data_IF_022518521006
#
_entry.id   IF_022518521006
#
_cell.length_a   1.000
_cell.length_b   1.000
_cell.length_c   1.000
_cell.angle_alpha   90.00
_cell.angle_beta   90.00
_cell.angle_gamma   90.00
#
_symmetry.space_group_name_H-M   'P 1'
#
loop_
_entity.id
_entity.type
_entity.pdbx_description
1 polymer ?
#
# COMPACT_ATOMS: atom_id res chain seq x y z
N UNK A 1 -9.35 11.64 22.39
CA UNK A 1 -9.72 10.60 21.22
C UNK A 1 -9.79 11.18 20.14
N UNK A 2 -9.57 11.40 19.17
CA UNK A 2 -9.50 12.33 18.16
C UNK A 2 -9.44 11.20 16.86
N UNK A 3 -10.30 11.29 15.44
CA UNK A 3 -10.13 10.56 14.73
C UNK A 3 -9.02 10.18 13.77
N UNK A 4 -7.84 11.22 14.26
CA UNK A 4 -6.43 10.73 13.73
C UNK A 4 -5.79 9.44 15.28
N UNK A 5 -6.60 9.00 16.15
CA UNK A 5 -5.98 7.82 17.03
C UNK A 5 -6.76 6.49 16.17
N UNK A 6 -7.93 6.85 15.44
CA UNK A 6 -8.13 5.76 14.78
C UNK A 6 -7.31 5.28 13.45
N UNK A 7 -7.30 5.99 12.87
CA UNK A 7 -6.30 6.19 11.46
C UNK A 7 -4.64 5.78 11.60
N UNK A 8 -4.79 6.34 12.20
CA UNK A 8 -3.05 5.90 13.49
C UNK A 8 -2.99 4.24 13.75
N UNK A 9 -3.93 3.75 14.27
CA UNK A 9 -4.00 2.61 14.98
C UNK A 9 -4.12 1.46 14.10
N UNK A 10 -5.44 1.92 13.09
CA UNK A 10 -5.56 1.09 11.80
C UNK A 10 -3.86 0.91 10.74
N UNK A 11 -3.71 2.17 10.75
CA UNK A 11 -2.45 1.77 9.55
C UNK A 11 -1.05 1.07 10.47
N UNK A 12 -0.90 1.67 11.85
CA UNK A 12 -0.15 0.68 12.55
C UNK A 12 -0.22 -0.68 12.52
N UNK A 13 -1.57 -0.94 12.65
CA UNK A 13 -1.78 -2.51 12.91
C UNK A 13 -1.65 -3.04 11.34
N UNK A 14 -1.89 -2.63 10.56
CA UNK A 14 -1.71 -3.67 9.18
C UNK A 14 -0.46 -3.81 8.63
N UNK A 15 0.29 -2.64 8.84
CA UNK A 15 2.00 -2.46 8.78
C UNK A 15 2.42 -3.80 9.71
N UNK A 16 2.39 -3.74 10.93
CA UNK A 16 2.63 -4.57 12.06
C UNK A 16 2.53 -5.94 11.35
N UNK A 17 1.45 -6.49 10.92
CA UNK A 17 0.64 -7.54 10.92
C UNK A 17 1.69 -7.95 9.49
N UNK A 18 1.89 -6.71 8.08
CA UNK A 18 1.93 -7.23 7.10
C UNK A 18 3.90 -7.79 7.31
N UNK A 19 4.66 -6.48 8.05
CA UNK A 19 5.90 -7.14 8.08
C UNK A 19 5.84 -8.52 8.79
N UNK A 20 5.11 -8.82 9.91
CA UNK A 20 4.65 -10.19 10.38
C UNK A 20 4.75 -11.23 9.49
N UNK A 21 3.79 -11.16 8.87
CA UNK A 21 3.37 -12.19 7.67
C UNK A 21 4.83 -11.90 6.45
N UNK A 22 4.87 -11.30 6.41
CA UNK A 22 6.68 -11.00 5.31
C UNK A 22 8.09 -11.84 6.05
N UNK A 23 7.77 -11.75 7.15
CA UNK A 23 9.02 -12.44 8.09
C UNK A 23 9.25 -13.75 7.27
N UNK A 24 10.42 -14.11 7.62
CA UNK A 24 10.99 -15.94 7.10
C UNK A 24 10.55 -16.08 5.54
N UNK A 25 9.48 -15.09 4.70
CA UNK A 25 9.46 -15.38 3.58
C UNK A 25 10.72 -15.54 2.95
N UNK A 26 11.20 -16.68 1.84
CA UNK A 26 11.79 -16.72 0.67
C UNK A 26 11.35 -15.81 -0.18
N UNK A 27 11.93 -15.26 -1.37
CA UNK A 27 11.89 -14.82 -2.63
C UNK A 27 10.84 -15.42 -3.56
N UNK A 28 11.15 -16.96 -3.19
CA UNK A 28 10.20 -17.77 -4.22
C UNK A 28 8.84 -18.03 -3.42
N UNK A 29 8.77 -18.00 -2.54
CA UNK A 29 7.76 -18.14 -1.98
C UNK A 29 6.78 -16.87 -2.37
N UNK A 30 7.17 -15.49 -1.82
CA UNK A 30 6.66 -14.03 -2.20
C UNK A 30 5.85 -14.22 -3.72
N UNK A 31 6.94 -15.01 -4.87
CA UNK A 31 6.52 -15.13 -5.75
C UNK A 31 5.48 -16.15 -6.19
N UNK A 32 5.36 -16.91 -5.40
CA UNK A 32 4.08 -18.18 -5.85
C UNK A 32 3.00 -16.92 -6.02
N UNK A 33 2.39 -17.58 -7.10
CA UNK A 33 1.23 -17.55 -7.30
C UNK A 33 -0.14 -18.43 -7.39
N UNK A 34 -0.88 -18.61 -6.66
CA UNK A 34 -1.84 -19.80 -6.31
C UNK A 34 -2.46 -20.23 -7.79
N UNK A 35 -3.00 -19.37 -8.93
CA UNK A 35 -3.38 -20.08 -9.80
C UNK A 35 -2.28 -19.13 -10.88
N UNK A 36 -2.89 -19.27 -12.28
CA UNK A 36 -2.05 -18.51 -13.50
C UNK A 36 -2.60 -17.21 -13.55
N UNK A 37 -4.07 -17.41 -12.76
CA UNK A 37 -4.30 -15.65 -13.07
C UNK A 37 -4.43 -15.04 -12.20
N UNK A 38 -3.92 -15.42 -10.78
CA UNK A 38 -3.54 -14.87 -9.71
C UNK A 38 -2.46 -13.66 -9.39
N UNK A 39 -2.43 -13.32 -8.57
CA UNK A 39 -1.27 -12.30 -7.84
C UNK A 39 -0.31 -12.93 -7.12
N UNK A 40 0.58 -12.45 -6.79
CA UNK A 40 1.59 -13.02 -5.41
C UNK A 40 1.90 -12.20 -4.66
N UNK A 41 2.70 -12.21 -3.74
CA UNK A 41 2.80 -11.62 -2.57
C UNK A 41 3.75 -10.42 -2.86
N UNK A 42 5.06 -10.54 -3.53
CA UNK A 42 5.46 -9.01 -4.10
C UNK A 42 4.74 -8.11 -4.73
N UNK A 43 3.96 -8.33 -5.66
CA UNK A 43 2.72 -7.53 -6.29
C UNK A 43 2.16 -6.68 -4.90
N UNK A 44 1.22 -7.43 -4.02
CA UNK A 44 0.29 -7.23 -3.30
C UNK A 44 1.04 -6.17 -2.20
N UNK A 45 2.33 -6.55 -1.75
CA UNK A 45 3.49 -5.66 -1.14
C UNK A 45 3.27 -4.00 -1.61
N UNK A 46 4.03 -4.16 -3.00
CA UNK A 46 4.21 -2.98 -3.63
C UNK A 46 2.86 -1.86 -3.87
N UNK A 47 1.79 -2.57 -4.17
CA UNK A 47 0.28 -2.27 -4.67
C UNK A 47 0.46 -1.63 -3.28
N UNK A 48 0.36 -2.40 -2.12
CA UNK A 48 -0.37 -1.54 -1.09
C UNK A 48 0.85 -0.52 -0.74
N UNK A 49 1.56 0.08 -0.65
CA UNK A 49 2.69 0.95 -0.69
C UNK A 49 2.29 2.10 -2.01
N UNK A 50 2.14 1.60 -2.65
CA UNK A 50 1.68 2.71 -3.86
C UNK A 50 -0.14 3.31 -3.89
N UNK A 51 -0.46 2.90 -3.39
CA UNK A 51 -2.38 2.99 -3.03
C UNK A 51 -2.30 3.70 -1.74
N UNK A 52 -1.43 4.12 -0.70
CA UNK A 52 -1.23 5.06 0.41
C UNK A 52 -0.28 6.30 -0.20
N UNK A 53 0.69 5.73 -0.70
CA UNK A 53 0.97 6.98 -1.30
C UNK A 53 0.68 7.63 -2.41
N UNK A 54 -0.27 7.25 -3.60
CA UNK A 54 -1.28 7.67 -4.68
C UNK A 54 -2.19 8.52 -3.55
N UNK A 55 -3.07 7.75 -2.77
CA UNK A 55 -4.17 8.71 -2.47
C UNK A 55 -3.47 9.77 -0.96
N UNK A 56 -2.80 10.05 -0.50
CA UNK A 56 -1.95 10.64 0.04
C UNK A 56 -1.46 11.99 -0.35
N UNK A 57 -0.85 11.72 -1.06
CA UNK A 57 0.07 12.74 -2.08
C UNK A 57 -1.03 13.33 -3.36
N UNK A 58 -1.33 12.33 -3.95
CA UNK A 58 -1.82 12.84 -5.33
C UNK A 58 -2.99 12.88 -4.98
N UNK A 59 -3.51 12.62 -4.44
CA UNK A 59 -5.69 12.80 -4.42
C UNK A 59 -5.41 14.05 -3.14
N UNK A 60 -5.24 13.65 -1.74
CA UNK A 60 -5.44 14.26 -0.93
C UNK A 60 -4.83 15.96 -0.90
N UNK A 61 -3.31 15.91 -1.16
CA UNK A 61 -2.64 16.96 -1.58
C UNK A 61 -2.41 17.38 -2.79
N UNK A 62 -2.50 16.61 -4.05
CA UNK A 62 -2.10 17.17 -5.34
C UNK A 62 -0.70 17.11 -5.36
N UNK A 63 0.14 16.73 -4.69
CA UNK A 63 1.59 16.72 -4.93
C UNK A 63 2.15 15.23 -6.22
N UNK A 64 3.14 15.18 -6.10
CA UNK A 64 4.31 13.95 -6.61
C UNK A 64 4.12 13.24 -5.66
N UNK A 65 3.86 11.99 -5.69
CA UNK A 65 4.34 10.87 -4.77
C UNK A 65 5.26 10.72 -4.56
N UNK A 66 5.97 9.83 -3.25
CA UNK A 66 6.98 9.71 -2.51
C UNK A 66 7.39 8.47 -3.79
N UNK A 67 7.08 7.72 -4.42
CA UNK A 67 7.11 7.24 -5.39
C UNK A 67 8.56 7.92 -6.61
N UNK A 68 7.63 8.97 -6.66
CA UNK A 68 8.70 9.93 -8.24
C UNK A 68 9.01 10.90 -7.70
N UNK A 69 8.98 11.68 -6.22
CA UNK A 69 9.66 12.87 -5.73
C UNK A 69 11.53 12.09 -5.35
N UNK A 70 11.05 10.96 -4.89
CA UNK A 70 12.32 10.06 -3.94
C UNK A 70 13.10 9.03 -5.09
N UNK A 71 12.48 9.22 -6.39
CA UNK A 71 13.01 8.17 -7.40
C UNK A 71 12.82 7.15 -7.01
N UNK A 72 12.52 6.19 -6.06
CA UNK A 72 12.09 4.78 -6.44
C UNK A 72 11.76 4.31 -7.52
N UNK A 73 10.91 4.93 -8.33
CA UNK A 73 10.59 4.27 -9.42
C UNK A 73 12.18 3.27 -10.28
N UNK A 74 12.61 4.49 -9.99
CA UNK A 74 13.97 4.22 -10.91
C UNK A 74 14.79 2.81 -10.39
N UNK A 75 14.87 2.94 -8.78
CA UNK A 75 15.67 1.62 -8.01
C UNK A 75 15.07 0.38 -8.10
N UNK A 76 13.36 0.56 -8.22
CA UNK A 76 12.97 -0.65 -8.12
C UNK A 76 12.74 -1.06 -10.24
N UNK A 77 13.19 -0.35 -10.79
CA UNK A 77 13.30 -0.83 -12.49
C UNK A 77 11.43 -0.82 -12.46
N UNK A 78 11.00 -0.05 -11.93
CA UNK A 78 9.18 0.22 -12.57
C UNK A 78 8.75 1.48 -12.97
N UNK A 79 7.71 1.51 -13.62
CA UNK A 79 7.04 2.73 -14.09
C UNK A 79 7.09 3.60 -13.30
N UNK A 80 7.02 5.08 -13.64
CA UNK A 80 7.27 6.42 -12.84
C UNK A 80 5.38 6.31 -12.27
N UNK A 81 4.15 6.28 -13.19
CA UNK A 81 3.04 6.90 -12.56
C UNK A 81 2.76 5.40 -12.58
N UNK A 82 2.44 4.12 -12.25
CA UNK A 82 2.25 3.07 -12.19
C UNK A 82 1.65 2.37 -10.67
N UNK A 83 0.80 2.06 -10.70
CA UNK A 83 0.10 1.14 -9.18
C UNK A 83 -0.09 0.02 -9.00
N UNK A 84 -0.21 -0.51 -10.29
CA UNK A 84 -0.44 -1.85 -10.30
C UNK A 84 -2.51 -2.36 -10.75
N UNK A 85 -2.89 -1.12 -10.26
CA UNK A 85 -4.45 -0.87 -10.53
C UNK A 85 -4.66 -1.64 -11.80
N UNK A 86 -5.56 -2.08 -12.43
CA UNK A 86 -5.72 -2.84 -13.67
C UNK A 86 -5.00 -3.94 -14.04
N UNK A 87 -3.60 -4.52 -13.70
CA UNK A 87 -2.85 -5.11 -14.17
C UNK A 87 -3.41 -6.63 -14.23
N UNK A 88 -3.35 -7.12 -15.43
CA UNK A 88 -3.36 -8.38 -16.05
C UNK A 88 -2.31 -9.44 -15.10
N UNK A 89 -2.99 -10.72 -14.92
CA UNK A 89 -2.21 -11.65 -14.11
C UNK A 89 -0.34 -12.00 -14.96
N UNK A 90 -0.45 -11.52 -16.16
CA UNK A 90 0.56 -12.02 -16.80
C UNK A 90 1.82 -10.45 -16.69
N UNK A 91 1.16 -9.38 -16.17
CA UNK A 91 1.87 -8.52 -15.82
C UNK A 91 2.05 -8.17 -14.53
N UNK A 92 1.46 -9.08 -13.63
CA UNK A 92 1.57 -8.98 -12.32
C UNK A 92 2.82 -10.29 -12.04
N UNK A 93 3.13 -11.12 -12.94
CA UNK A 93 4.02 -12.26 -13.11
C UNK A 93 5.25 -11.82 -13.75
N UNK A 94 5.29 -10.99 -14.70
CA UNK A 94 6.35 -9.96 -15.12
C UNK A 94 7.05 -9.07 -14.46
N UNK A 95 6.62 -8.45 -13.22
CA UNK A 95 7.27 -7.71 -12.52
C UNK A 95 8.53 -8.24 -12.23
N UNK A 96 9.56 -7.06 -12.12
CA UNK A 96 10.83 -7.37 -11.11
C UNK A 96 10.82 -8.22 -9.66
N UNK A 97 11.62 -8.85 -9.70
CA UNK A 97 11.78 -9.34 -8.30
C UNK A 97 12.27 -8.74 -7.50
N UNK A 98 11.70 -8.04 -6.44
CA UNK A 98 11.91 -6.22 -5.40
C UNK A 98 12.86 -7.34 -4.14
N UNK A 99 13.26 -6.31 -3.77
CA UNK A 99 14.19 -7.32 -2.32
C UNK A 99 13.42 -5.87 -1.75
N UNK A 100 12.26 -6.78 -0.63
CA UNK A 100 11.85 -6.98 0.02
C UNK A 100 12.17 -6.19 1.41
N UNK A 101 13.56 -6.17 1.71
CA UNK A 101 13.97 -4.85 2.92
C UNK A 101 13.81 -3.65 2.12
N UNK A 102 14.42 -3.59 0.43
CA UNK A 102 14.27 -2.01 0.05
C UNK A 102 12.58 -1.88 -0.08
N UNK A 103 11.97 -2.47 0.00
CA UNK A 103 10.25 -1.99 -0.24
C UNK A 103 9.45 -1.86 0.77
N UNK A 104 10.09 -2.38 1.99
CA UNK A 104 9.49 -1.90 3.40
C UNK A 104 9.70 -0.37 3.64
N UNK A 105 11.14 0.03 3.07
CA UNK A 105 11.95 1.22 3.34
C UNK A 105 11.38 1.92 2.53
N UNK A 106 10.54 1.85 1.69
CA UNK A 106 9.90 2.89 0.40
C UNK A 106 8.21 3.00 1.22
N UNK A 107 8.17 1.66 1.50
CA UNK A 107 6.77 1.91 2.81
C UNK A 107 6.50 2.69 3.72
N UNK A 108 7.96 2.71 4.54
CA UNK A 108 7.83 3.26 5.71
C UNK A 108 8.10 4.63 5.43
N UNK A 109 8.69 5.40 4.16
CA UNK A 109 9.00 6.68 3.77
C UNK A 109 7.38 7.09 3.49
N UNK A 110 6.73 6.25 2.50
CA UNK A 110 5.42 6.58 2.53
C UNK A 110 4.53 6.82 3.79
N UNK A 111 4.52 5.95 4.88
CA UNK A 111 3.73 5.81 6.12
C UNK A 111 4.69 7.31 6.79
N UNK A 112 5.96 7.65 6.90
CA UNK A 112 6.67 8.87 7.47
C UNK A 112 5.58 10.53 6.83
N UNK A 113 5.50 10.33 5.47
CA UNK A 113 4.61 11.26 5.00
C UNK A 113 3.06 11.54 4.96
N UNK A 114 2.16 10.14 5.47
CA UNK A 114 0.74 9.67 5.50
C UNK A 114 0.85 10.38 7.16
N UNK A 115 1.52 10.25 7.89
CA UNK A 115 1.49 10.15 9.47
C UNK A 115 1.82 12.51 9.16
N UNK A 116 2.74 12.63 8.82
CA UNK A 116 2.79 14.07 8.86
C UNK A 116 1.45 14.78 8.05
N UNK A 117 1.09 14.26 7.02
CA UNK A 117 -0.35 15.37 6.58
C UNK A 117 -1.21 14.74 7.49
N UNK A 118 -1.83 13.65 7.88
CA UNK A 118 -2.49 12.87 9.26
C UNK A 118 -2.84 13.64 10.22
N UNK A 119 -1.40 14.27 10.73
CA UNK A 119 -0.90 14.97 12.07
C UNK A 119 -1.55 16.10 12.16
N UNK A 120 -1.14 16.91 10.94
CA UNK A 120 -1.31 18.24 10.49
C UNK A 120 -3.37 18.69 10.27
N UNK A 121 -3.92 17.67 9.96
CA UNK A 121 -5.26 17.65 9.57
C UNK A 121 -6.03 17.87 11.35
N UNK A 122 -7.11 18.61 10.92
CA UNK A 122 -8.26 18.77 11.96
C UNK A 122 -9.31 18.35 11.42
N UNK A 123 -10.53 17.95 12.49
CA UNK A 123 -11.89 17.51 12.14
C UNK A 123 -12.67 17.88 10.68
N UNK A 124 -12.76 19.82 10.95
CA UNK A 124 -13.50 20.34 9.64
C UNK A 124 -12.70 19.69 8.47
N UNK A 125 -11.46 19.29 8.17
CA UNK A 125 -10.85 19.26 6.83
C UNK A 125 -11.64 17.61 6.88
N UNK A 126 -12.10 16.95 7.16
CA UNK A 126 -12.89 15.69 6.95
C UNK A 126 -13.82 15.68 5.83
N UNK A 127 -14.14 16.85 5.64
CA UNK A 127 -15.50 17.31 4.81
C UNK A 127 -14.82 18.00 3.36
N UNK A 128 -13.61 18.20 3.69
CA UNK A 128 -13.24 18.57 1.95
C UNK A 128 -12.74 17.86 0.86
N UNK A 129 -13.61 18.08 -0.22
CA UNK A 129 -13.11 17.45 -1.37
C UNK A 129 -12.03 18.09 -1.61
N UNK A 130 -10.64 17.30 -1.63
CA UNK A 130 -9.25 17.75 -2.45
C UNK A 130 -9.14 17.50 -3.62
N UNK A 131 -10.00 16.56 -4.28
CA UNK A 131 -9.48 16.19 -5.72
C UNK A 131 -10.47 16.35 -6.69
N UNK A 132 -10.16 17.27 -7.83
CA UNK A 132 -10.93 18.33 -8.86
C UNK A 132 -11.88 17.33 -10.00
N UNK A 133 -10.71 16.07 -9.72
CA UNK A 133 -11.34 14.85 -10.75
C UNK A 133 -12.52 14.07 -9.86
N UNK A 134 -12.56 13.85 -8.34
CA UNK A 134 -13.36 13.41 -8.18
C UNK A 134 -13.67 13.76 -7.23
N UNK A 135 -15.27 14.61 -7.70
CA UNK A 135 -16.03 15.40 -6.90
C UNK A 135 -17.18 13.99 -6.04
N UNK A 136 -17.37 15.10 -4.80
CA UNK A 136 -18.00 14.11 -3.76
C UNK A 136 -17.46 13.32 -3.05
N UNK A 137 -15.85 13.56 -3.25
CA UNK A 137 -15.35 11.89 -2.75
C UNK A 137 -14.61 13.37 -1.25
N UNK A 138 -15.06 12.89 0.02
CA UNK A 138 -14.08 13.81 1.08
C UNK A 138 -12.81 12.64 1.39
N UNK A 139 -12.06 13.55 2.32
CA UNK A 139 -11.15 13.38 3.25
C UNK A 139 -11.59 11.91 3.86
N UNK A 140 -12.86 12.07 4.49
CA UNK A 140 -13.30 11.19 5.41
C UNK A 140 -13.53 10.12 4.24
N UNK A 141 -14.25 9.65 3.46
CA UNK A 141 -13.91 8.80 2.59
C UNK A 141 -12.68 8.16 2.24
N UNK A 142 -11.62 9.20 1.66
CA UNK A 142 -10.63 8.71 1.44
C UNK A 142 -9.74 8.12 2.36
N UNK A 143 -9.67 8.41 3.46
CA UNK A 143 -9.54 7.55 5.02
C UNK A 143 -10.35 6.06 5.39
N UNK A 144 -11.22 6.05 5.32
CA UNK A 144 -12.45 4.86 5.39
C UNK A 144 -11.90 4.10 4.11
N UNK A 145 -11.57 4.59 3.47
CA UNK A 145 -11.26 3.85 1.84
C UNK A 145 -9.67 3.07 2.19
N UNK A 146 -8.71 3.57 2.14
CA UNK A 146 -7.33 3.43 2.16
C UNK A 146 -6.86 2.73 3.77
N UNK A 147 -7.48 2.64 4.42
CA UNK A 147 -8.00 1.63 5.63
C UNK A 147 -8.71 0.53 5.59
N UNK A 148 -9.52 -0.03 4.40
CA UNK A 148 -10.36 -1.11 4.29
C UNK A 148 -9.35 -1.82 3.26
N UNK A 149 -8.95 -0.64 1.90
CA UNK A 149 -7.71 -1.56 1.11
C UNK A 149 -6.45 -2.35 1.56
N UNK A 150 -5.97 -1.36 2.35
CA UNK A 150 -4.74 -2.27 3.15
C UNK A 150 -5.06 -3.38 3.62
N UNK A 151 -6.00 -3.22 4.55
CA UNK A 151 -6.82 -4.51 5.22
C UNK A 151 -7.00 -5.48 4.41
N UNK A 152 -7.45 -5.31 3.33
CA UNK A 152 -7.96 -6.57 1.98
C UNK A 152 -6.61 -7.41 1.71
N UNK A 153 -5.71 -6.57 1.29
CA UNK A 153 -4.58 -6.80 0.50
C UNK A 153 -3.57 -7.32 1.61
N UNK A 154 -3.45 -6.86 3.23
CA UNK A 154 -2.95 -7.86 4.36
C UNK A 154 -3.47 -9.43 4.32
N UNK A 155 -4.83 -9.37 3.96
CA UNK A 155 -5.53 -10.63 3.86
C UNK A 155 -5.69 -11.23 2.85
N UNK A 156 -5.28 -10.74 1.82
CA UNK A 156 -4.28 -11.32 0.49
C UNK A 156 -2.83 -12.21 1.00
N UNK A 157 -2.30 -11.04 1.21
CA UNK A 157 -0.78 -11.50 1.84
C UNK A 157 -0.79 -13.17 2.75
N UNK A 158 -1.86 -12.82 3.68
CA UNK A 158 -1.64 -13.60 5.31
C UNK A 158 -2.65 -15.24 3.93
N UNK A 159 -3.62 -14.89 3.45
CA UNK A 159 -4.25 -15.71 2.43
C UNK A 159 -2.78 -16.71 1.88
N UNK A 160 -2.24 -16.05 0.64
CA UNK A 160 -1.23 -16.49 -0.11
C UNK A 160 -0.13 -17.20 0.43
N UNK A 161 0.20 -16.71 2.17
CA UNK A 161 1.31 -17.48 2.55
C UNK A 161 0.44 -18.84 3.38
N UNK A 162 -0.72 -18.58 4.18
CA UNK A 162 -1.38 -19.99 4.37
C UNK A 162 -1.57 -21.15 3.27
N UNK A 163 -1.51 -20.75 2.69
CA UNK A 163 -1.87 -21.68 1.35
C UNK A 163 -0.53 -22.38 1.10
N UNK A 164 0.70 -22.00 1.12
CA UNK A 164 1.63 -22.03 1.38
C UNK A 164 2.46 -23.02 2.88
N UNK A 165 2.34 -22.19 3.86
CA UNK A 165 2.88 -22.15 5.18
C UNK A 165 1.73 -23.16 6.20
N UNK A 166 0.43 -23.04 5.60
CA UNK A 166 -0.34 -23.45 6.93
C UNK A 166 -0.75 -22.77 7.89
N UNK A 167 -1.64 -22.94 8.86
CA UNK A 167 -1.58 -22.36 10.33
C UNK A 167 -0.78 -22.08 10.98
N UNK A 168 0.14 -22.69 11.27
CA UNK A 168 0.92 -22.77 12.55
C UNK A 168 1.99 -21.94 12.20
N UNK A 169 2.81 -21.01 11.06
CA UNK A 169 3.95 -20.48 11.29
C UNK A 169 3.77 -18.98 10.73
#
# INVERSE_FOLDING_TARGET
>A
MDFKDIVHKGFDQFLEELKKSLETLTPEERRFQPSPDSHHIDFVVWHMARVEDDWVQRFAQQNPTVWQRDDWHTRFGMPERESGFGYSSEQVRDLPTFDMDQMLEYFDAVRVNTNAFLNAMSESDLSTEPHPRRPGVTLMDMWGHVMIEEAEHLGQVAYIRGIQRGLDK
#
